data_IF_290338449428
#
_entry.id   IF_290338449428
#
_cell.length_a   1.000
_cell.length_b   1.000
_cell.length_c   1.000
_cell.angle_alpha   90.00
_cell.angle_beta   90.00
_cell.angle_gamma   90.00
#
_symmetry.space_group_name_H-M   'P 1'
#
loop_
_entity.id
_entity.type
_entity.pdbx_description
1 polymer ?
#
# COMPACT_ATOMS: atom_id res chain seq x y z
N UNK A 1 -17.74 -2.22 -7.66
CA UNK A 1 -17.20 -2.03 -6.19
C UNK A 1 -16.10 -1.83 -6.29
N UNK A 2 -15.26 -3.05 -6.52
CA UNK A 2 -13.42 -3.16 -5.76
C UNK A 2 -12.46 -2.27 -6.49
N UNK A 3 -12.57 -1.65 -7.31
CA UNK A 3 -11.93 -0.06 -7.49
C UNK A 3 -12.09 0.93 -6.55
N UNK A 4 -13.36 1.65 -6.17
CA UNK A 4 -13.69 2.38 -5.18
C UNK A 4 -13.58 2.42 -3.71
N UNK A 5 -13.33 3.53 -3.25
CA UNK A 5 -13.27 3.55 -2.04
C UNK A 5 -11.81 3.89 -1.43
N UNK A 6 -11.71 3.86 -0.15
CA UNK A 6 -10.56 4.37 0.51
C UNK A 6 -9.04 3.87 0.58
N UNK A 7 -8.16 4.03 0.42
CA UNK A 7 -6.82 3.53 0.65
C UNK A 7 -6.17 3.37 1.72
N UNK A 8 -5.47 2.24 1.73
CA UNK A 8 -4.42 2.53 3.28
C UNK A 8 -3.35 3.54 3.31
N UNK A 9 -3.50 3.79 3.91
CA UNK A 9 -1.71 4.56 4.84
C UNK A 9 -0.70 4.09 3.63
N UNK A 10 0.38 4.61 2.76
CA UNK A 10 1.38 3.91 2.05
C UNK A 10 2.04 3.02 3.01
N UNK A 11 2.69 1.58 2.45
CA UNK A 11 3.25 0.27 3.40
C UNK A 11 2.61 -0.21 4.03
N UNK A 12 1.24 -0.02 4.13
CA UNK A 12 0.35 -0.49 5.29
C UNK A 12 0.06 -2.22 5.09
N UNK A 13 -0.34 -2.82 5.86
CA UNK A 13 -0.65 -4.72 5.50
C UNK A 13 -1.31 -4.81 6.31
N UNK A 14 -2.33 -6.17 6.20
CA UNK A 14 -3.17 -6.53 6.80
C UNK A 14 -2.71 -7.88 7.84
N UNK A 15 -1.95 -7.92 9.04
CA UNK A 15 -1.54 -8.88 9.84
C UNK A 15 -2.23 -9.46 10.46
N UNK A 16 -1.89 -10.76 10.19
CA UNK A 16 -2.83 -11.83 11.58
C UNK A 16 -2.38 -12.04 13.11
N UNK A 17 -2.85 -12.22 14.23
CA UNK A 17 -2.11 -12.63 15.26
C UNK A 17 -3.21 -13.40 15.65
N UNK A 18 -2.29 -13.98 16.92
CA UNK A 18 -2.99 -15.03 17.76
C UNK A 18 -2.70 -14.59 18.79
N UNK A 19 -4.22 -14.66 19.89
CA UNK A 19 -4.98 -14.35 21.05
C UNK A 19 -5.21 -15.62 21.83
N UNK A 20 -4.39 -16.24 23.14
CA UNK A 20 -4.74 -17.20 24.01
C UNK A 20 -5.73 -16.81 25.20
N UNK A 21 -6.98 -17.60 25.31
CA UNK A 21 -7.68 -16.61 26.50
C UNK A 21 -8.76 -18.27 26.85
N UNK A 22 -8.50 -18.65 28.05
CA UNK A 22 -8.93 -20.00 28.73
C UNK A 22 -8.84 -21.00 28.09
N UNK A 23 -7.20 -21.19 27.53
CA UNK A 23 -7.02 -22.45 26.75
C UNK A 23 -7.48 -22.68 25.55
N UNK A 24 -8.33 -21.62 25.14
CA UNK A 24 -9.04 -21.66 23.52
C UNK A 24 -7.69 -20.65 23.02
N UNK A 25 -7.50 -20.69 21.62
CA UNK A 25 -6.94 -20.00 20.24
C UNK A 25 -8.03 -19.45 20.26
N UNK A 26 -7.63 -17.55 19.73
CA UNK A 26 -8.46 -17.10 19.08
C UNK A 26 -7.53 -16.46 17.88
N UNK A 27 -7.83 -15.92 16.52
CA UNK A 27 -7.21 -15.49 15.79
C UNK A 27 -7.62 -14.02 15.48
N UNK A 28 -6.50 -13.44 15.32
CA UNK A 28 -7.27 -11.92 14.79
C UNK A 28 -6.72 -10.61 13.85
N UNK A 29 -7.16 -9.88 13.37
CA UNK A 29 -6.32 -9.08 12.54
C UNK A 29 -6.54 -7.29 13.10
N UNK A 30 -5.34 -7.42 12.29
CA UNK A 30 -5.14 -5.63 12.59
C UNK A 30 -4.56 -5.73 11.02
N UNK A 31 -4.70 -3.85 10.97
CA UNK A 31 -4.04 -3.19 10.07
C UNK A 31 -2.69 -2.80 10.83
N UNK A 32 -1.33 -2.48 10.06
CA UNK A 32 -0.62 -2.16 10.49
C UNK A 32 0.32 -1.39 9.92
N UNK A 33 1.12 -0.42 9.83
CA UNK A 33 1.62 0.49 9.45
C UNK A 33 3.03 0.77 9.67
N UNK A 34 4.07 1.25 8.88
CA UNK A 34 5.38 1.41 9.69
C UNK A 34 5.88 2.13 10.58
N UNK A 35 5.15 3.69 10.41
CA UNK A 35 4.96 5.25 11.19
C UNK A 35 3.21 5.01 12.11
N UNK A 36 3.44 5.97 13.02
CA UNK A 36 1.83 6.18 13.10
C UNK A 36 0.99 7.24 12.58
N UNK A 37 0.46 6.64 11.99
CA UNK A 37 -0.62 7.29 11.06
C UNK A 37 -2.35 6.91 11.27
N UNK A 38 -2.40 5.98 11.86
CA UNK A 38 -4.25 5.62 11.97
C UNK A 38 -4.61 6.14 13.52
N UNK A 39 -5.85 6.55 12.71
CA UNK A 39 -6.55 7.07 14.15
C UNK A 39 -6.98 6.47 15.02
N UNK A 40 -6.52 6.90 16.57
CA UNK A 40 -7.08 6.29 18.00
C UNK A 40 -8.61 6.94 17.97
N UNK A 41 -9.67 6.22 18.75
CA UNK A 41 -10.29 6.66 19.46
C UNK A 41 -10.61 8.02 20.04
N UNK A 42 -9.31 8.36 20.67
CA UNK A 42 -9.02 9.39 21.51
C UNK A 42 -8.04 10.01 20.45
N UNK A 43 -8.60 11.59 20.22
CA UNK A 43 -7.84 11.85 19.08
C UNK A 43 -6.29 12.25 19.60
N UNK A 44 -5.81 12.42 20.27
CA UNK A 44 -4.69 13.29 20.78
C UNK A 44 -3.18 12.26 20.46
N UNK A 45 -3.33 10.81 19.85
CA UNK A 45 -2.35 10.45 19.41
C UNK A 45 -2.52 9.38 18.25
N UNK A 46 -1.70 9.27 16.86
CA UNK A 46 -1.78 8.60 15.95
C UNK A 46 -1.20 7.02 16.32
N UNK A 47 -1.62 6.05 16.01
CA UNK A 47 -1.17 4.96 16.01
C UNK A 47 0.09 4.12 15.05
N UNK A 48 0.52 3.04 15.01
CA UNK A 48 0.76 2.13 14.02
C UNK A 48 -0.18 1.65 13.62
N UNK A 49 -1.15 0.76 14.32
CA UNK A 49 -2.04 -0.30 14.24
C UNK A 49 -3.57 0.50 14.66
N UNK A 50 -4.37 -0.39 13.85
CA UNK A 50 -6.14 -0.75 14.03
C UNK A 50 -6.08 -1.77 13.97
N UNK A 51 -6.99 -2.25 15.61
CA UNK A 51 -7.53 -3.67 15.45
C UNK A 51 -9.18 -3.89 14.71
N UNK A 52 -8.90 -4.70 13.61
CA UNK A 52 -9.83 -5.24 13.01
C UNK A 52 -11.13 -5.84 13.62
N UNK A 53 -10.84 -7.17 14.33
CA UNK A 53 -11.49 -8.08 14.86
C UNK A 53 -11.40 -9.33 14.49
N UNK A 54 -12.48 -10.01 14.14
CA UNK A 54 -12.38 -11.52 13.39
C UNK A 54 -12.14 -11.37 11.81
N UNK A 55 -11.73 -12.85 10.98
CA UNK A 55 -12.20 -13.11 9.77
C UNK A 55 -13.20 -12.59 9.74
N UNK A 56 -13.37 -11.64 8.26
CA UNK A 56 -14.59 -11.34 7.83
C UNK A 56 -15.94 -10.29 7.91
N UNK A 57 -15.20 -9.63 9.48
CA UNK A 57 -16.23 -8.57 9.75
C UNK A 57 -15.72 -7.55 8.72
N UNK A 58 -16.67 -6.39 8.73
CA UNK A 58 -16.38 -5.40 7.69
C UNK A 58 -15.16 -4.27 8.01
N UNK A 59 -14.97 -4.74 9.32
CA UNK A 59 -13.26 -3.83 9.48
C UNK A 59 -12.15 -4.66 8.70
N UNK A 60 -12.48 -5.90 8.90
CA UNK A 60 -11.59 -6.29 8.67
C UNK A 60 -11.37 -6.85 6.56
N UNK A 61 -12.70 -6.94 5.86
CA UNK A 61 -12.68 -6.96 4.72
C UNK A 61 -12.77 -5.59 4.15
N UNK A 62 -12.97 -4.10 4.68
CA UNK A 62 -12.52 -2.98 4.37
C UNK A 62 -11.28 -2.50 4.18
N UNK A 63 -10.52 -3.19 5.55
CA UNK A 63 -8.87 -2.90 5.70
C UNK A 63 -8.15 -3.68 4.60
N UNK A 64 -8.61 -5.02 4.30
CA UNK A 64 -7.74 -6.08 3.10
C UNK A 64 -8.03 -5.13 1.81
N UNK A 65 -9.82 -4.26 1.60
CA UNK A 65 -9.49 -3.61 0.63
C UNK A 65 -9.08 -2.45 0.59
N UNK A 66 -8.99 -2.15 1.30
CA UNK A 66 -7.98 -0.66 1.14
C UNK A 66 -6.60 -1.01 1.04
N UNK A 67 -6.22 -1.88 1.32
CA UNK A 67 -4.67 -2.29 1.33
C UNK A 67 -4.48 -2.74 -0.25
N UNK A 68 -5.25 -3.64 -0.87
CA UNK A 68 -5.47 -3.96 -2.15
C UNK A 68 -5.48 -3.05 -2.92
N UNK A 69 -6.29 -1.60 -2.88
CA UNK A 69 -6.72 -0.50 -3.96
C UNK A 69 -5.10 -0.02 -3.54
N UNK A 70 -4.68 0.12 -2.39
CA UNK A 70 -3.64 0.69 -2.41
C UNK A 70 -2.43 0.54 -3.31
N UNK A 71 -2.57 -0.50 -2.77
CA UNK A 71 -1.32 -1.51 -4.13
C UNK A 71 -1.48 -1.50 -5.72
N UNK A 72 -3.22 -1.41 -5.80
CA UNK A 72 -3.19 -1.31 -7.37
C UNK A 72 -3.15 0.31 -8.14
N UNK A 73 -3.05 1.19 -7.13
CA UNK A 73 -2.98 2.86 -6.83
C UNK A 73 -1.57 2.82 -7.26
N UNK A 74 -0.74 2.02 -6.53
CA UNK A 74 0.57 2.62 -6.79
C UNK A 74 1.51 1.73 -7.89
N UNK A 75 1.05 0.69 -8.18
CA UNK A 75 1.39 0.36 -9.43
C UNK A 75 0.88 0.88 -10.58
N UNK A 76 -0.43 1.40 -10.86
CA UNK A 76 -0.74 2.13 -11.98
C UNK A 76 0.57 3.68 -11.92
N UNK A 77 0.35 4.08 -11.09
CA UNK A 77 1.46 5.34 -10.75
C UNK A 77 3.19 5.04 -11.67
N UNK A 78 3.19 3.78 -10.76
CA UNK A 78 4.71 3.36 -11.28
C UNK A 78 4.68 3.34 -12.90
N UNK A 79 3.47 2.50 -13.34
CA UNK A 79 3.65 2.67 -14.82
C UNK A 79 3.27 4.36 -15.63
N UNK A 80 2.45 4.85 -14.99
CA UNK A 80 2.29 6.28 -15.25
C UNK A 80 3.97 6.67 -15.94
N UNK A 81 4.18 6.95 -14.54
CA UNK A 81 5.97 7.45 -14.48
C UNK A 81 6.99 6.73 -14.88
N UNK A 82 6.79 5.46 -15.16
CA UNK A 82 7.82 4.68 -16.52
C UNK A 82 7.50 4.93 -18.25
N UNK A 83 6.45 5.66 -18.28
CA UNK A 83 5.86 5.86 -19.30
C UNK A 83 6.15 7.35 -19.74
N UNK A 84 6.14 8.03 -19.03
CA UNK A 84 6.60 9.20 -18.70
C UNK A 84 8.06 9.61 -19.27
N UNK A 85 9.24 8.50 -18.75
CA UNK A 85 10.45 8.72 -18.51
C UNK A 85 10.56 7.83 -20.54
N UNK A 86 9.97 6.97 -20.44
CA UNK A 86 9.90 6.63 -22.25
C UNK A 86 9.70 7.29 -22.95
N UNK A 87 8.58 8.72 -23.26
CA UNK A 87 8.10 9.31 -23.58
C UNK A 87 8.77 10.70 -23.78
N UNK A 88 9.76 11.01 -22.97
CA UNK A 88 11.56 11.60 -22.66
C UNK A 88 12.66 11.74 -23.13
N UNK A 89 12.86 10.12 -23.18
CA UNK A 89 13.73 9.25 -24.00
C UNK A 89 13.36 9.40 -25.38
N UNK A 90 12.05 9.26 -26.00
CA UNK A 90 11.86 9.20 -27.04
C UNK A 90 11.68 10.86 -27.77
N UNK A 91 11.65 11.69 -27.05
CA UNK A 91 11.01 13.12 -27.18
C UNK A 91 12.76 14.35 -27.06
N UNK A 92 13.46 13.46 -26.13
CA UNK A 92 15.27 14.22 -25.96
C UNK A 92 15.86 13.85 -26.70
N UNK A 93 15.49 12.85 -27.66
CA UNK A 93 16.37 12.44 -29.08
C UNK A 93 17.85 12.06 -28.52
N UNK A 94 18.35 11.35 -27.97
CA UNK A 94 19.50 11.23 -27.38
C UNK A 94 19.76 9.59 -28.04
N UNK A 95 20.50 9.60 -29.31
CA UNK A 95 21.54 9.00 -29.75
C UNK A 95 22.21 9.91 -30.56
N UNK A 96 22.65 10.32 -29.59
CA UNK A 96 24.32 10.94 -29.95
C UNK A 96 25.50 10.07 -29.76
N UNK A 97 25.41 8.86 -30.84
CA UNK A 97 26.62 8.31 -31.07
C UNK A 97 27.31 9.43 -32.00
N UNK A 98 28.05 10.15 -32.53
CA UNK A 98 29.31 10.66 -32.88
C UNK A 98 30.29 9.79 -32.42
N UNK A 99 30.17 8.58 -33.05
CA UNK A 99 31.65 8.11 -33.65
C UNK A 99 32.40 9.29 -34.22
N UNK A 100 33.52 9.60 -34.19
CA UNK A 100 34.57 10.42 -34.66
C UNK A 100 35.14 9.32 -35.26
N UNK A 101 35.23 9.28 -36.65
CA UNK A 101 35.72 8.80 -37.03
C UNK A 101 37.77 8.94 -37.15
N UNK A 102 38.11 8.27 -35.99
CA UNK A 102 39.63 7.47 -36.26
C UNK A 102 40.09 7.08 -37.48
N UNK A 103 40.46 7.87 -38.58
CA UNK A 103 41.74 7.80 -39.34
C UNK A 103 41.98 9.18 -40.03
#
# INVERSE_FOLDING_TARGET
>A
MLKQGALAPQGAWVARYQVRQNLKKYWYYKLQASTPCLPQATPSKLSKYKHLGKAGTTEHIDAVMSVFRRSVWEEVQRIIDTLDDCLLDISSGSEQESEDPQD
#
